data_IF_069482775713
#
_entry.id   IF_069482775713
#
_cell.length_a   1.000
_cell.length_b   1.000
_cell.length_c   1.000
_cell.angle_alpha   90.00
_cell.angle_beta   90.00
_cell.angle_gamma   90.00
#
_symmetry.space_group_name_H-M   'P 1'
#
loop_
_entity.id
_entity.type
_entity.pdbx_description
1 polymer ?
#
# COMPACT_ATOMS: atom_id res chain seq x y z
N UNK A 1 -26.16 -5.66 -12.68
CA UNK A 1 -26.61 -4.67 -14.23
C UNK A 1 -25.73 -4.64 -15.08
N UNK A 2 -26.24 -4.22 -16.31
CA UNK A 2 -25.45 -4.34 -17.91
C UNK A 2 -24.54 -3.62 -17.79
N UNK A 3 -23.07 -3.65 -17.88
CA UNK A 3 -22.17 -3.08 -18.80
C UNK A 3 -22.60 -1.92 -19.83
N UNK A 4 -21.79 -1.07 -19.26
CA UNK A 4 -22.17 0.25 -20.63
C UNK A 4 -20.40 0.12 -21.02
N UNK A 5 -20.18 0.00 -22.24
CA UNK A 5 -18.85 0.42 -22.68
C UNK A 5 -19.27 2.01 -23.05
N UNK A 6 -18.65 2.57 -22.12
CA UNK A 6 -18.30 3.78 -22.99
C UNK A 6 -16.49 4.14 -23.86
N UNK A 7 -17.03 4.00 -25.51
CA UNK A 7 -16.34 4.58 -26.43
C UNK A 7 -15.49 6.00 -26.47
N UNK A 8 -14.18 5.79 -25.61
CA UNK A 8 -13.68 7.11 -25.74
C UNK A 8 -13.23 7.65 -26.83
N UNK A 9 -14.15 8.74 -27.52
CA UNK A 9 -13.63 10.17 -28.18
C UNK A 9 -12.56 10.66 -27.91
N UNK A 10 -11.11 10.52 -28.77
CA UNK A 10 -10.18 10.74 -28.84
C UNK A 10 -10.16 12.05 -29.38
N UNK A 11 -10.09 13.50 -28.61
CA UNK A 11 -10.40 14.97 -28.87
C UNK A 11 -8.50 15.08 -29.01
N UNK A 12 -7.99 15.43 -30.63
CA UNK A 12 -6.90 16.04 -30.63
C UNK A 12 -6.75 17.13 -30.47
N UNK A 13 -6.14 17.86 -29.25
CA UNK A 13 -6.20 19.58 -29.45
C UNK A 13 -4.74 19.58 -29.52
N UNK A 14 -4.36 20.01 -30.86
CA UNK A 14 -3.11 20.67 -31.49
C UNK A 14 -2.55 21.93 -30.59
N UNK A 15 -1.24 21.89 -29.85
CA UNK A 15 -0.80 22.40 -29.18
C UNK A 15 0.16 23.22 -30.27
N UNK A 16 -0.42 24.38 -30.20
CA UNK A 16 0.14 25.48 -31.51
C UNK A 16 1.90 26.08 -30.32
N UNK A 17 3.24 25.23 -30.69
CA UNK A 17 4.06 25.83 -30.26
C UNK A 17 4.53 27.07 -31.22
N UNK A 18 4.20 28.58 -30.60
CA UNK A 18 4.99 29.83 -30.90
C UNK A 18 6.00 30.03 -30.11
N UNK A 19 6.96 30.03 -30.16
CA UNK A 19 8.61 29.96 -29.78
C UNK A 19 9.41 31.33 -30.20
N UNK A 20 8.84 32.71 -30.54
CA UNK A 20 10.10 33.71 -30.91
C UNK A 20 11.56 33.45 -30.00
N UNK A 21 12.47 33.71 -31.34
CA UNK A 21 13.55 34.06 -31.06
C UNK A 21 13.58 35.28 -30.67
N UNK A 22 14.88 35.62 -30.06
CA UNK A 22 15.61 37.23 -29.80
C UNK A 22 16.85 36.50 -28.65
N UNK A 23 17.75 36.60 -29.44
CA UNK A 23 18.56 36.35 -28.32
C UNK A 23 19.99 37.48 -28.02
N UNK A 24 21.19 37.07 -27.87
CA UNK A 24 22.46 37.72 -27.24
C UNK A 24 22.67 38.48 -26.46
N UNK A 25 23.54 38.40 -25.47
CA UNK A 25 24.05 39.05 -24.75
C UNK A 25 24.67 39.07 -23.68
N UNK A 26 26.36 39.00 -23.43
CA UNK A 26 27.10 38.54 -22.59
C UNK A 26 28.06 39.17 -21.57
N UNK A 27 28.89 38.40 -21.03
CA UNK A 27 29.70 39.14 -20.23
C UNK A 27 29.92 38.76 -18.95
N UNK A 28 30.95 37.57 -18.30
CA UNK A 28 31.61 37.10 -17.23
C UNK A 28 31.89 38.38 -16.26
N UNK A 29 32.21 37.28 -14.94
CA UNK A 29 33.57 37.31 -14.11
C UNK A 29 33.32 36.78 -13.16
N UNK A 30 33.95 35.98 -12.22
CA UNK A 30 33.88 35.81 -11.36
C UNK A 30 34.70 36.68 -10.00
N UNK A 31 33.80 36.30 -9.12
CA UNK A 31 34.94 36.21 -7.47
C UNK A 31 34.22 35.88 -6.87
N UNK A 32 34.32 34.88 -5.86
CA UNK A 32 34.56 34.69 -4.32
C UNK A 32 33.71 35.47 -3.15
N UNK A 33 32.86 34.96 -2.40
CA UNK A 33 32.51 35.78 -1.13
C UNK A 33 31.77 34.66 -0.10
N UNK A 34 33.21 33.87 0.97
CA UNK A 34 32.69 32.99 1.90
C UNK A 34 31.81 34.13 2.91
N UNK A 35 30.81 33.64 3.50
CA UNK A 35 30.16 34.06 4.35
C UNK A 35 29.72 33.11 5.37
N UNK A 36 30.42 32.39 6.52
CA UNK A 36 30.25 31.69 7.22
C UNK A 36 29.49 32.18 8.08
N UNK A 37 27.67 31.69 8.76
CA UNK A 37 26.56 32.00 9.32
C UNK A 37 26.36 30.34 9.70
N UNK A 38 26.86 30.12 10.99
CA UNK A 38 26.59 28.76 11.37
C UNK A 38 26.01 29.39 12.86
N UNK A 39 24.67 28.69 12.71
CA UNK A 39 23.23 29.04 13.73
C UNK A 39 22.97 27.69 13.91
N UNK A 40 23.53 27.03 15.08
CA UNK A 40 23.01 25.67 15.60
C UNK A 40 21.65 25.77 16.17
N UNK A 41 20.54 25.52 15.32
CA UNK A 41 19.11 24.93 15.85
C UNK A 41 18.65 23.74 16.07
N UNK A 42 19.10 23.43 17.32
CA UNK A 42 19.05 21.99 17.16
C UNK A 42 17.08 21.78 17.99
N UNK A 43 16.02 21.81 16.34
CA UNK A 43 15.03 21.43 17.03
C UNK A 43 14.79 20.17 16.19
N UNK A 44 14.32 18.59 16.76
CA UNK A 44 14.30 17.80 16.78
C UNK A 44 12.57 17.94 16.19
N UNK A 45 12.21 19.00 15.05
CA UNK A 45 10.84 18.41 14.25
C UNK A 45 10.89 16.90 13.59
N UNK A 46 10.01 16.60 13.80
CA UNK A 46 9.73 15.21 12.46
C UNK A 46 9.57 15.44 11.43
N UNK A 47 10.40 15.33 10.24
CA UNK A 47 10.45 15.59 9.11
C UNK A 47 9.80 15.07 8.47
N UNK A 48 8.69 15.58 8.10
CA UNK A 48 7.65 15.58 6.83
C UNK A 48 8.59 15.66 5.68
N UNK A 49 8.76 14.28 4.74
CA UNK A 49 8.95 14.40 3.32
C UNK A 49 8.49 15.08 2.90
N UNK A 50 9.61 16.50 2.79
CA UNK A 50 9.06 17.21 1.70
C UNK A 50 8.24 17.05 0.06
N UNK A 51 7.70 17.59 -0.26
CA UNK A 51 6.57 17.58 -1.09
C UNK A 51 8.00 17.45 -2.54
N UNK A 52 7.44 16.09 -3.18
CA UNK A 52 8.78 15.98 -3.77
C UNK A 52 10.24 14.85 -3.33
N UNK A 53 9.98 13.90 -2.91
CA UNK A 53 10.85 13.40 -1.77
C UNK A 53 11.21 11.78 -2.41
N UNK A 54 12.70 11.31 -2.38
CA UNK A 54 12.98 9.81 -2.52
C UNK A 54 12.08 8.91 -1.75
N UNK A 55 11.63 7.85 -1.47
CA UNK A 55 11.17 7.23 -0.16
C UNK A 55 11.90 5.74 -0.20
N UNK A 56 13.02 5.49 -1.12
CA UNK A 56 13.32 4.04 -1.14
C UNK A 56 14.16 3.76 0.42
N UNK A 57 13.79 3.14 0.90
CA UNK A 57 13.76 2.11 1.99
C UNK A 57 13.45 3.07 3.61
N UNK A 58 12.69 4.10 3.05
CA UNK A 58 12.13 5.36 4.12
C UNK A 58 11.91 4.14 4.79
N UNK A 59 11.71 4.73 6.76
CA UNK A 59 10.34 4.67 7.67
C UNK A 59 10.36 5.97 7.84
N UNK A 60 9.03 5.73 7.61
CA UNK A 60 8.32 6.60 7.89
C UNK A 60 7.68 7.59 9.77
N UNK A 61 7.78 8.54 9.76
CA UNK A 61 7.44 9.17 11.27
C UNK A 61 6.04 10.21 11.31
N UNK A 62 5.73 10.04 10.07
CA UNK A 62 4.57 11.29 10.31
C UNK A 62 3.35 10.12 10.93
N UNK A 63 2.91 10.91 12.04
CA UNK A 63 1.45 10.39 13.07
C UNK A 63 0.02 10.95 12.68
N UNK A 64 0.15 12.08 11.22
CA UNK A 64 -1.24 12.81 11.20
C UNK A 64 -1.97 12.01 10.64
N UNK A 65 -3.92 12.44 11.05
CA UNK A 65 -4.39 12.09 10.37
C UNK A 65 -4.86 11.97 9.47
N UNK A 66 -4.63 13.28 9.24
CA UNK A 66 -5.19 13.92 7.56
C UNK A 66 -4.36 13.71 6.73
N UNK A 67 -5.01 13.00 5.62
CA UNK A 67 -4.46 12.85 4.43
C UNK A 67 -3.83 14.00 3.37
N UNK A 68 -4.31 15.27 3.95
CA UNK A 68 -4.09 16.15 3.26
C UNK A 68 -2.14 16.63 3.85
N UNK A 69 -1.85 16.05 4.56
CA UNK A 69 -0.42 16.47 4.88
C UNK A 69 0.31 15.49 4.65
N UNK A 70 -0.20 14.36 3.49
CA UNK A 70 0.20 13.56 2.70
C UNK A 70 0.79 13.72 1.41
N UNK A 71 -0.12 14.98 1.15
CA UNK A 71 0.16 15.55 -0.62
C UNK A 71 1.52 16.09 -1.31
N UNK A 72 1.98 15.51 -2.26
CA UNK A 72 3.38 15.43 -2.76
C UNK A 72 2.96 14.16 -4.03
N UNK A 73 4.09 14.35 -4.62
CA UNK A 73 4.64 13.46 -5.37
C UNK A 73 5.89 12.81 -4.89
N UNK A 74 6.22 11.40 -4.97
CA UNK A 74 7.21 10.70 -4.21
C UNK A 74 7.73 9.47 -5.52
N UNK A 75 9.20 9.12 -5.02
CA UNK A 75 9.74 7.85 -5.97
C UNK A 75 10.32 7.38 -5.35
N UNK A 76 10.58 6.07 -5.66
CA UNK A 76 11.63 5.23 -4.68
C UNK A 76 11.94 4.24 -5.98
N UNK A 77 13.72 3.79 -5.79
CA UNK A 77 14.67 3.11 -6.59
C UNK A 77 14.76 1.58 -5.99
N UNK A 78 14.06 0.79 -6.37
CA UNK A 78 13.83 -0.53 -6.00
C UNK A 78 13.99 -2.29 -6.92
N UNK A 79 14.61 -2.91 -6.41
CA UNK A 79 15.04 -4.02 -7.11
C UNK A 79 14.25 -5.12 -7.03
N UNK A 80 13.41 -5.71 -7.84
CA UNK A 80 13.14 -7.44 -7.96
C UNK A 80 14.50 -8.10 -7.70
N UNK A 81 14.79 -9.06 -6.80
CA UNK A 81 15.70 -9.24 -6.42
C UNK A 81 15.88 -10.84 -6.79
N UNK A 82 15.28 -11.75 -7.06
CA UNK A 82 15.50 -12.71 -8.17
C UNK A 82 15.59 -12.50 -9.78
N UNK A 83 14.93 -11.51 -10.20
CA UNK A 83 15.17 -10.55 -11.27
C UNK A 83 16.59 -10.15 -11.79
N UNK A 84 17.22 -9.70 -10.43
CA UNK A 84 18.11 -8.27 -11.08
C UNK A 84 17.61 -7.26 -11.92
N UNK A 85 16.21 -7.07 -10.94
CA UNK A 85 15.47 -5.87 -12.46
C UNK A 85 15.15 -5.05 -11.68
N UNK A 86 15.61 -3.24 -11.80
CA UNK A 86 15.42 -2.45 -11.63
C UNK A 86 14.03 -2.20 -11.44
N UNK A 87 13.42 -1.33 -10.45
CA UNK A 87 11.94 -0.50 -10.87
C UNK A 87 12.18 0.38 -10.23
N UNK A 88 11.65 1.75 -11.12
CA UNK A 88 11.29 2.75 -10.07
C UNK A 88 9.44 3.19 -9.41
N UNK A 89 9.14 3.36 -8.37
CA UNK A 89 8.42 3.30 -7.78
C UNK A 89 7.83 4.69 -7.82
N UNK A 90 6.48 5.34 -8.18
CA UNK A 90 6.36 6.79 -8.07
C UNK A 90 4.81 6.46 -7.57
N UNK A 91 4.60 7.72 -6.93
CA UNK A 91 3.18 7.90 -5.93
C UNK A 91 2.95 9.66 -6.17
N UNK A 92 1.66 9.86 -6.35
CA UNK A 92 1.53 11.34 -5.82
C UNK A 92 -0.04 11.19 -5.36
N UNK A 93 -0.25 12.13 -4.42
CA UNK A 93 -1.04 11.98 -3.50
C UNK A 93 -1.23 13.45 -3.37
N UNK A 94 -3.07 13.64 -3.66
CA UNK A 94 -4.17 14.68 -4.01
C UNK A 94 -4.81 14.97 -2.77
N UNK A 95 -5.24 16.44 -3.14
CA UNK A 95 -6.37 16.82 -2.20
C UNK A 95 -7.05 17.26 -2.93
N UNK A 96 -8.91 16.87 -2.93
CA UNK A 96 -9.63 17.81 -3.51
C UNK A 96 -10.31 18.83 -2.57
N UNK A 97 -10.23 18.35 -1.27
CA UNK A 97 -10.77 19.48 -0.01
C UNK A 97 -11.16 18.09 0.69
N UNK A 98 -12.28 17.25 0.11
CA UNK A 98 -13.18 16.54 0.91
C UNK A 98 -12.64 15.23 0.49
N UNK A 99 -12.01 14.69 -0.46
CA UNK A 99 -11.33 13.34 -0.62
C UNK A 99 -9.85 13.35 -1.09
N UNK A 100 -9.00 12.82 -0.28
CA UNK A 100 -7.87 12.17 -1.02
C UNK A 100 -7.40 11.50 -1.94
N UNK A 101 -6.60 11.89 -3.17
CA UNK A 101 -6.51 10.57 -4.17
C UNK A 101 -5.02 10.68 -4.27
N UNK A 102 -4.87 9.08 -4.89
CA UNK A 102 -3.47 8.78 -4.91
C UNK A 102 -3.73 7.88 -5.74
N UNK A 103 -2.67 8.58 -6.66
CA UNK A 103 -1.69 7.50 -8.18
C UNK A 103 -0.77 7.12 -7.66
N UNK A 104 -0.56 5.94 -8.22
CA UNK A 104 0.80 5.32 -8.07
C UNK A 104 0.72 4.31 -9.43
N UNK A 105 1.99 3.84 -9.84
CA UNK A 105 2.24 2.74 -10.15
C UNK A 105 2.59 1.29 -9.37
N UNK A 106 2.34 1.31 -8.63
CA UNK A 106 2.02 0.29 -7.79
C UNK A 106 3.81 -1.04 -7.35
N UNK A 107 4.37 0.10 -7.54
CA UNK A 107 5.51 -0.45 -7.20
C UNK A 107 6.12 0.34 -6.00
N UNK A 108 6.41 -1.00 -4.72
CA UNK A 108 6.76 -0.40 -3.30
C UNK A 108 8.38 0.82 -3.25
N UNK A 109 8.32 0.96 -1.89
CA UNK A 109 9.81 1.87 -2.09
C UNK A 109 10.74 0.83 -1.25
N UNK A 110 10.71 -0.50 -1.31
CA UNK A 110 11.80 -1.72 -0.95
C UNK A 110 11.90 -2.66 -2.01
N UNK A 111 13.14 -3.07 -1.92
CA UNK A 111 13.48 -4.65 -2.22
C UNK A 111 12.26 -5.44 -2.48
N UNK A 112 11.89 -6.35 -3.59
CA UNK A 112 10.64 -7.07 -2.83
C UNK A 112 11.46 -8.64 -3.98
N UNK A 113 10.62 -9.96 -3.55
CA UNK A 113 10.98 -10.52 -4.47
C UNK A 113 12.52 -11.31 -4.14
N UNK A 114 12.28 -11.48 -2.70
CA UNK A 114 13.56 -12.13 -1.67
C UNK A 114 13.53 -13.60 -2.15
N UNK A 115 14.44 -14.36 -1.64
CA UNK A 115 14.65 -15.99 -1.83
C UNK A 115 13.21 -16.75 -0.91
N UNK A 116 12.68 -16.09 0.09
CA UNK A 116 11.27 -16.16 0.53
C UNK A 116 10.32 -16.24 -0.75
N UNK A 117 10.40 -15.78 -1.40
CA UNK A 117 9.16 -15.37 -2.80
C UNK A 117 8.74 -16.65 -3.67
N UNK A 118 7.70 -16.55 -3.96
CA UNK A 118 7.79 -17.96 -5.36
C UNK A 118 6.62 -17.20 -5.70
N UNK A 119 6.82 -16.10 -6.57
CA UNK A 119 5.42 -15.05 -7.48
C UNK A 119 5.40 -16.15 -8.41
N UNK A 120 3.79 -16.07 -8.77
CA UNK A 120 3.28 -16.55 -9.85
C UNK A 120 3.20 -15.76 -11.35
N UNK A 121 3.84 -14.78 -10.81
CA UNK A 121 3.70 -13.32 -12.45
C UNK A 121 4.81 -12.63 -12.18
N UNK A 122 5.34 -12.24 -12.44
CA UNK A 122 6.43 -11.20 -12.43
C UNK A 122 5.82 -9.90 -12.18
N UNK A 123 6.25 -8.98 -11.41
CA UNK A 123 5.49 -7.74 -11.05
C UNK A 123 6.06 -6.93 -12.09
N UNK A 124 5.07 -6.07 -12.52
CA UNK A 124 5.06 -5.24 -13.51
C UNK A 124 4.68 -3.91 -12.89
N UNK A 125 5.38 -2.53 -13.30
CA UNK A 125 4.25 -1.07 -12.90
C UNK A 125 2.52 -0.95 -13.79
N UNK A 126 2.12 -0.80 -12.58
CA UNK A 126 0.39 -0.53 -13.03
C UNK A 126 0.24 0.99 -13.49
N UNK A 127 -1.31 1.53 -13.47
CA UNK A 127 -1.78 2.45 -13.27
C UNK A 127 -2.33 2.95 -12.61
N UNK A 128 -2.85 2.93 -11.59
CA UNK A 128 -3.51 2.81 -10.11
C UNK A 128 -4.19 4.13 -9.84
N UNK A 129 -5.21 4.45 -9.60
CA UNK A 129 -5.97 5.33 -9.10
C UNK A 129 -6.69 5.40 -7.92
N UNK A 130 -6.33 5.45 -6.12
CA UNK A 130 -7.37 5.37 -5.44
C UNK A 130 -7.80 6.44 -4.69
N UNK A 131 -9.17 7.10 -4.18
CA UNK A 131 -9.74 7.92 -3.69
C UNK A 131 -10.70 7.72 -2.59
N UNK A 132 -10.37 8.24 -1.59
CA UNK A 132 -11.23 8.42 -0.50
C UNK A 132 -11.29 9.45 0.32
N UNK A 133 -12.23 9.38 1.31
CA UNK A 133 -12.63 10.35 1.99
C UNK A 133 -11.65 11.33 3.09
N UNK A 134 -11.39 12.40 2.50
CA UNK A 134 -10.54 13.29 3.61
C UNK A 134 -10.80 13.14 5.26
N UNK A 135 -11.97 13.28 5.29
CA UNK A 135 -12.56 13.67 7.06
C UNK A 135 -14.03 12.30 7.27
N UNK A 136 -12.86 10.82 7.58
CA UNK A 136 -13.92 9.51 7.62
C UNK A 136 -14.91 9.49 8.69
N UNK A 137 -16.03 8.64 8.86
CA UNK A 137 -16.55 8.86 10.16
C UNK A 137 -17.28 7.00 9.95
N UNK A 138 -17.42 6.76 11.23
CA UNK A 138 -17.45 5.56 11.93
C UNK A 138 -19.17 5.28 11.24
N UNK A 139 -19.34 4.07 10.38
CA UNK A 139 -20.50 4.18 9.76
C UNK A 139 -21.77 3.47 11.13
N UNK A 140 -23.04 3.15 11.08
CA UNK A 140 -23.47 2.94 12.03
C UNK A 140 -23.89 1.10 11.39
N UNK A 141 -23.17 0.95 10.03
CA UNK A 141 -23.71 -0.29 9.56
C UNK A 141 -22.78 -0.37 8.51
N UNK A 142 -22.16 -2.30 8.92
CA UNK A 142 -21.30 -2.25 8.13
C UNK A 142 -21.33 -2.91 7.05
N UNK A 143 -19.81 -2.22 6.33
CA UNK A 143 -19.89 -2.86 4.81
C UNK A 143 -18.79 -4.03 4.70
N UNK A 144 -19.65 -5.01 3.62
CA UNK A 144 -18.71 -5.85 3.58
C UNK A 144 -17.58 -5.89 2.39
N UNK A 145 -16.68 -6.88 2.50
CA UNK A 145 -15.58 -6.59 1.86
C UNK A 145 -16.19 -7.44 0.10
N UNK A 146 -15.46 -6.82 -0.59
CA UNK A 146 -15.40 -7.00 -1.83
C UNK A 146 -14.42 -7.36 -2.61
N UNK A 147 -13.96 -8.01 -3.52
CA UNK A 147 -12.92 -8.64 -4.73
C UNK A 147 -12.33 -7.43 -5.50
N UNK A 148 -13.52 -6.54 -6.23
CA UNK A 148 -13.13 -5.13 -6.82
C UNK A 148 -12.77 -4.03 -6.42
N UNK A 149 -12.77 -3.92 -4.70
CA UNK A 149 -12.36 -2.50 -4.02
C UNK A 149 -10.90 -2.99 -2.99
N UNK A 150 -10.22 -2.54 -3.00
CA UNK A 150 -8.80 -3.01 -2.77
C UNK A 150 -9.33 -2.23 -0.88
N UNK A 151 -8.92 -3.20 0.13
CA UNK A 151 -9.40 -2.46 1.28
C UNK A 151 -8.31 -1.26 2.00
N UNK A 152 -7.04 -0.72 0.95
CA UNK A 152 -6.30 0.09 1.39
C UNK A 152 -5.15 0.28 0.40
N UNK A 153 -4.80 1.75 0.49
CA UNK A 153 -3.19 2.24 -0.11
C UNK A 153 -2.38 2.34 0.85
N UNK A 154 -1.50 2.21 0.95
CA UNK A 154 -0.37 2.72 1.69
C UNK A 154 0.59 3.90 0.93
N UNK A 155 0.65 4.28 1.67
CA UNK A 155 1.81 5.73 1.46
C UNK A 155 3.52 5.30 0.66
N UNK A 156 3.55 3.86 0.36
CA UNK A 156 4.47 3.54 -0.51
C UNK A 156 3.88 3.27 -1.68
N UNK A 157 3.11 3.04 -2.13
CA UNK A 157 2.22 3.23 -3.46
C UNK A 157 1.84 1.83 -3.44
N UNK A 158 2.14 1.02 -2.75
CA UNK A 158 1.18 -0.52 -2.91
C UNK A 158 0.08 -0.65 -2.22
N UNK A 159 -1.13 -1.63 -2.76
CA UNK A 159 -2.36 -1.88 -2.10
C UNK A 159 -2.22 -2.91 -1.17
N UNK A 160 -3.04 -2.60 -0.83
CA UNK A 160 -3.45 -4.02 1.02
C UNK A 160 -4.74 -4.74 0.15
N UNK A 161 -4.93 -5.88 -0.59
CA UNK A 161 -5.73 -6.75 -0.81
C UNK A 161 -6.05 -7.70 0.57
N UNK A 162 -7.19 -7.53 1.56
CA UNK A 162 -7.22 -8.96 2.48
C UNK A 162 -8.44 -9.57 2.11
N UNK A 163 -9.05 -9.25 1.29
CA UNK A 163 -9.30 -10.58 0.69
C UNK A 163 -9.32 -11.42 -0.48
N UNK A 164 -8.81 -12.22 -0.12
CA UNK A 164 -8.43 -13.25 -1.20
C UNK A 164 -9.47 -13.85 -1.92
N UNK A 165 -8.95 -13.72 -3.50
CA UNK A 165 -10.09 -14.60 -4.33
C UNK A 165 -10.20 -16.18 -4.45
N UNK A 166 -9.60 -16.87 -3.96
CA UNK A 166 -8.85 -18.24 -3.15
C UNK A 166 -9.99 -18.96 -2.58
N UNK A 167 -10.47 -19.85 -2.81
CA UNK A 167 -11.26 -20.89 -1.98
C UNK A 167 -10.95 -22.18 -2.20
N UNK A 168 -11.13 -22.60 -0.74
CA UNK A 168 -11.11 -24.43 -0.88
C UNK A 168 -11.81 -25.02 -1.79
N UNK A 169 -11.51 -25.95 -3.12
CA UNK A 169 -12.06 -27.19 -3.69
C UNK A 169 -12.88 -25.90 -4.68
N UNK A 170 -12.24 -24.62 -4.94
CA UNK A 170 -12.49 -23.87 -6.04
C UNK A 170 -11.19 -23.34 -7.22
N UNK A 171 -11.64 -24.24 -8.57
CA UNK A 171 -10.20 -23.65 -9.39
C UNK A 171 -9.04 -24.66 -8.94
N UNK A 172 -8.43 -24.25 -9.20
CA UNK A 172 -6.82 -24.24 -8.60
C UNK A 172 -6.62 -24.03 -6.67
N UNK A 173 -7.72 -23.85 -6.48
CA UNK A 173 -7.32 -22.99 -4.99
C UNK A 173 -6.43 -21.72 -4.53
N UNK A 174 -6.47 -21.67 -5.70
CA UNK A 174 -5.39 -20.01 -5.73
C UNK A 174 -6.22 -19.06 -6.56
N UNK A 175 -6.78 -19.06 -7.17
CA UNK A 175 -7.79 -17.97 -7.55
C UNK A 175 -9.43 -18.43 -8.22
N UNK A 176 -9.69 -17.79 -8.69
CA UNK A 176 -11.27 -18.16 -8.90
C UNK A 176 -12.87 -17.92 -8.26
N UNK A 177 -12.56 -18.20 -7.18
CA UNK A 177 -13.70 -17.38 -6.29
C UNK A 177 -13.85 -15.98 -6.49
N UNK A 178 -14.28 -15.76 -7.21
CA UNK A 178 -14.75 -13.89 -7.74
C UNK A 178 -15.97 -13.87 -6.87
N UNK A 179 -16.13 -12.69 -7.25
CA UNK A 179 -17.50 -11.82 -6.67
C UNK A 179 -18.76 -12.72 -6.51
N UNK A 180 -19.11 -13.15 -7.29
CA UNK A 180 -20.48 -14.10 -6.97
C UNK A 180 -20.49 -15.36 -6.23
N UNK A 181 -18.90 -15.60 -6.09
CA UNK A 181 -18.43 -16.03 -4.57
C UNK A 181 -18.33 -15.97 -3.37
N UNK A 182 -18.27 -14.17 -3.26
CA UNK A 182 -18.32 -13.75 -2.03
C UNK A 182 -18.22 -14.04 -0.77
N UNK A 183 -19.57 -15.02 -0.69
CA UNK A 183 -19.84 -15.56 0.82
C UNK A 183 -19.77 -17.24 0.83
N UNK A 184 -18.61 -17.31 0.20
CA UNK A 184 -17.94 -18.24 0.11
C UNK A 184 -17.17 -18.82 1.63
N UNK A 185 -17.65 -19.58 2.43
CA UNK A 185 -17.20 -19.66 3.82
C UNK A 185 -15.48 -20.04 3.78
N UNK A 186 -15.22 -20.72 3.22
CA UNK A 186 -13.64 -21.33 2.69
C UNK A 186 -12.65 -20.58 2.27
N UNK A 187 -12.65 -19.51 2.42
CA UNK A 187 -11.81 -18.24 1.51
C UNK A 187 -9.96 -18.53 2.15
N UNK A 188 -9.23 -18.94 1.83
CA UNK A 188 -7.97 -19.02 2.29
C UNK A 188 -7.57 -17.90 2.85
N UNK A 189 -6.96 -17.64 3.89
CA UNK A 189 -5.25 -16.69 3.98
C UNK A 189 -4.54 -17.10 3.59
N UNK A 190 -3.50 -15.56 2.46
CA UNK A 190 -3.07 -15.91 1.86
C UNK A 190 -1.67 -15.88 2.90
N UNK A 191 -1.34 -15.33 3.81
CA UNK A 191 -0.27 -14.97 4.56
C UNK A 191 -0.06 -16.83 5.89
N UNK A 192 -1.35 -17.71 5.45
CA UNK A 192 -1.06 -19.04 6.49
C UNK A 192 -0.02 -19.68 5.99
N UNK A 193 0.73 -19.98 6.74
CA UNK A 193 1.96 -21.01 6.65
C UNK A 193 1.90 -22.55 5.58
N UNK A 194 0.26 -22.41 6.10
CA UNK A 194 -0.02 -24.23 5.56
C UNK A 194 -0.47 -24.00 4.36
N UNK A 195 -0.94 -22.89 3.65
CA UNK A 195 -0.89 -22.65 2.24
C UNK A 195 0.54 -22.62 0.97
N UNK A 196 0.49 -21.88 -0.51
CA UNK A 196 1.95 -21.60 -0.81
C UNK A 196 1.44 -20.64 -1.85
N UNK A 197 1.02 -19.45 -1.65
CA UNK A 197 1.07 -18.18 -2.05
C UNK A 197 1.99 -17.74 -2.84
N UNK A 198 3.31 -17.89 -2.04
CA UNK A 198 4.49 -17.73 -2.45
C UNK A 198 5.19 -16.09 -2.18
N UNK A 199 4.62 -15.14 -0.77
CA UNK A 199 4.99 -14.13 -0.22
C UNK A 199 6.14 -14.24 -0.41
N UNK A 200 6.94 -12.65 -0.63
CA UNK A 200 8.29 -12.60 0.39
C UNK A 200 7.81 -11.65 1.51
N UNK A 201 9.09 -11.74 2.01
CA UNK A 201 9.17 -11.14 3.18
C UNK A 201 8.69 -10.12 3.67
N UNK A 202 8.13 -9.25 2.55
CA UNK A 202 7.71 -8.03 2.99
C UNK A 202 5.54 -8.60 3.13
N UNK A 203 5.10 -9.79 3.08
CA UNK A 203 3.87 -10.46 3.11
C UNK A 203 3.20 -9.78 1.81
N UNK A 204 3.55 -9.29 0.79
CA UNK A 204 3.01 -9.40 -0.49
C UNK A 204 3.28 -10.54 -1.73
N UNK A 205 2.47 -10.26 -2.66
CA UNK A 205 3.04 -11.32 -4.00
C UNK A 205 2.10 -10.54 -5.13
N UNK A 206 2.03 -11.10 -6.42
CA UNK A 206 1.81 -10.50 -7.69
C UNK A 206 0.67 -11.37 -8.31
N UNK A 207 -0.17 -10.12 -8.44
CA UNK A 207 -1.70 -10.99 -9.36
C UNK A 207 -1.32 -10.97 -10.91
N UNK A 208 -2.26 -12.01 -11.77
CA UNK A 208 -1.56 -11.97 -13.03
C UNK A 208 -1.96 -10.97 -13.40
N UNK A 209 -1.86 -9.91 -13.41
CA UNK A 209 -1.87 -8.55 -14.16
C UNK A 209 -0.45 -7.96 -14.26
N UNK A 210 0.07 -8.42 -12.74
CA UNK A 210 1.59 -7.95 -12.67
C UNK A 210 1.67 -6.89 -11.64
N UNK A 211 0.52 -7.15 -10.56
CA UNK A 211 0.00 -5.49 -9.47
C UNK A 211 0.65 -6.45 -8.21
N UNK A 212 1.92 -6.37 -7.79
CA UNK A 212 2.32 -6.54 -6.39
C UNK A 212 1.59 -5.39 -5.05
N UNK A 213 0.98 -6.45 -4.22
CA UNK A 213 0.07 -6.33 -3.10
C UNK A 213 0.10 -6.62 -1.74
N UNK A 214 0.12 -6.18 -0.81
CA UNK A 214 0.47 -6.69 0.57
C UNK A 214 -0.79 -7.81 0.89
N UNK A 215 -1.00 -8.49 1.50
CA UNK A 215 -1.65 -9.49 2.35
C UNK A 215 -1.88 -9.38 4.07
N UNK A 216 -0.43 -8.72 4.94
CA UNK A 216 0.24 -8.72 5.95
C UNK A 216 0.51 -7.26 6.08
N UNK A 217 1.01 -7.12 7.32
CA UNK A 217 2.08 -6.36 8.12
C UNK A 217 3.40 -5.63 6.36
N UNK A 218 3.73 -4.45 6.03
CA UNK A 218 4.72 -4.84 4.96
C UNK A 218 6.03 -5.00 5.58
N UNK A 219 6.47 -4.83 6.71
CA UNK A 219 7.60 -5.33 7.28
C UNK A 219 8.41 -3.98 6.65
N UNK A 220 8.28 -2.47 6.42
CA UNK A 220 8.68 -1.69 5.87
C UNK A 220 7.67 -0.44 6.27
N UNK A 221 8.52 0.46 5.91
CA UNK A 221 7.67 1.50 5.92
C UNK A 221 7.30 2.36 7.81
N UNK A 222 8.14 1.72 8.79
CA UNK A 222 7.93 1.78 10.13
C UNK A 222 8.90 1.36 11.21
N UNK A 223 8.73 1.46 11.79
CA UNK A 223 9.78 0.56 13.35
C UNK A 223 8.98 -0.33 13.53
N UNK A 224 9.07 -1.95 13.39
CA UNK A 224 8.70 -2.84 13.82
C UNK A 224 8.71 -3.02 15.43
N UNK A 225 10.03 -2.81 16.08
CA UNK A 225 9.66 -2.83 17.50
C UNK A 225 9.34 -1.49 18.18
N UNK A 226 8.77 -1.34 19.46
CA UNK A 226 7.96 -0.31 19.77
C UNK A 226 9.49 0.14 20.91
N UNK A 227 10.68 -0.38 20.95
CA UNK A 227 11.36 0.19 21.45
C UNK A 227 11.72 1.68 22.05
N UNK A 228 11.50 2.35 21.06
CA UNK A 228 11.85 4.03 20.52
C UNK A 228 11.04 4.53 21.63
N UNK A 229 9.84 4.16 21.97
CA UNK A 229 9.12 4.79 22.92
C UNK A 229 7.72 5.89 22.03
N UNK A 230 7.67 6.03 21.48
CA UNK A 230 7.57 6.89 20.07
C UNK A 230 6.40 5.54 19.24
N UNK A 231 4.90 6.47 19.30
CA UNK A 231 3.49 5.34 18.10
C UNK A 231 4.34 5.29 17.02
N UNK A 232 3.42 4.56 16.20
CA UNK A 232 3.81 4.08 14.78
C UNK A 232 3.29 5.43 13.84
N UNK A 233 3.72 5.37 12.93
CA UNK A 233 3.35 6.27 11.55
C UNK A 233 1.98 5.59 11.31
N UNK A 234 1.34 6.64 10.61
CA UNK A 234 0.57 6.69 9.30
C UNK A 234 1.58 5.91 8.19
N UNK A 235 0.92 4.98 8.25
CA UNK A 235 1.23 4.06 6.54
C UNK A 235 0.35 4.05 5.67
N UNK A 236 -0.79 4.33 5.73
CA UNK A 236 -1.48 4.07 4.77
C UNK A 236 -2.80 4.69 4.98
N UNK A 237 -4.02 4.83 3.96
CA UNK A 237 -5.46 4.86 4.32
C UNK A 237 -6.00 3.87 4.14
N UNK A 238 -7.17 3.63 4.29
CA UNK A 238 -8.43 2.00 4.02
C UNK A 238 -9.29 2.70 3.20
N UNK A 239 -10.09 2.22 2.59
CA UNK A 239 -11.03 2.49 1.36
C UNK A 239 -12.50 3.39 2.00
N UNK A 240 -12.20 3.61 2.97
CA UNK A 240 -13.18 4.52 3.95
C UNK A 240 -12.42 5.35 4.37
N UNK A 241 -11.63 5.99 4.48
CA UNK A 241 -10.46 7.05 4.53
C UNK A 241 -9.94 6.87 5.81
N UNK A 242 -9.94 6.09 6.41
CA UNK A 242 -9.69 6.04 8.07
C UNK A 242 -7.82 5.52 7.88
N UNK A 243 -7.25 6.22 8.78
CA UNK A 243 -5.59 6.31 8.95
C UNK A 243 -5.30 4.82 8.92
N UNK A 244 -4.00 4.28 8.82
CA UNK A 244 -3.54 3.19 9.48
C UNK A 244 -2.61 3.05 9.73
N UNK A 245 -2.11 2.65 10.78
CA UNK A 245 -0.89 2.81 11.48
C UNK A 245 -0.06 1.89 11.26
N UNK A 246 1.50 1.67 11.56
CA UNK A 246 1.83 0.80 12.22
C UNK A 246 2.10 0.18 13.39
N UNK A 247 2.83 -0.74 14.21
CA UNK A 247 2.15 -1.89 14.84
C UNK A 247 2.73 -1.43 16.41
N UNK A 248 2.64 0.08 16.52
CA UNK A 248 3.19 0.70 17.94
C UNK A 248 1.84 1.90 18.02
N UNK A 249 1.23 1.64 19.14
CA UNK A 249 0.57 2.56 20.18
C UNK A 249 0.64 3.04 21.28
N UNK A 250 0.17 4.40 21.46
CA UNK A 250 0.17 5.01 23.22
C UNK A 250 -0.70 4.69 23.82
N UNK A 251 -0.97 3.84 24.78
CA UNK A 251 -1.83 3.28 25.46
C UNK A 251 -2.59 4.53 25.90
N UNK A 252 -3.78 4.86 26.05
CA UNK A 252 -4.54 6.47 26.13
C UNK A 252 -4.66 6.28 28.12
N UNK A 253 -4.27 4.44 28.97
CA UNK A 253 -4.70 4.38 29.93
C UNK A 253 -3.16 4.97 31.05
N UNK A 254 -2.05 4.82 30.48
CA UNK A 254 -0.67 5.04 31.40
C UNK A 254 0.36 5.80 30.54
N UNK A 255 -0.12 5.88 29.21
CA UNK A 255 0.48 6.71 28.30
C UNK A 255 2.12 6.16 27.63
N UNK A 256 2.34 4.56 28.14
CA UNK A 256 3.42 4.18 27.31
C UNK A 256 3.06 3.44 26.19
N UNK A 257 4.27 3.31 24.99
CA UNK A 257 3.85 2.79 24.05
C UNK A 257 3.83 1.37 23.86
N UNK A 258 3.06 0.71 23.65
CA UNK A 258 2.59 -0.97 23.36
C UNK A 258 2.77 -1.38 21.83
N UNK A 259 3.23 -2.43 21.14
CA UNK A 259 2.25 -3.38 20.50
C UNK A 259 1.27 -3.82 20.26
N UNK A 260 0.20 -3.49 19.30
CA UNK A 260 -0.98 -3.49 18.87
C UNK A 260 -1.30 -5.09 19.03
N UNK A 261 -1.85 -5.59 19.91
CA UNK A 261 -1.89 -7.39 20.07
C UNK A 261 -3.16 -7.64 19.00
N UNK A 262 -3.08 -8.49 17.81
CA UNK A 262 -4.33 -9.00 17.19
C UNK A 262 -5.53 -9.64 18.34
N UNK A 263 -6.73 -9.08 17.67
CA UNK A 263 -7.46 -9.40 18.21
C UNK A 263 -7.99 -11.26 17.64
N UNK A 264 -7.95 -11.05 16.62
CA UNK A 264 -8.00 -12.63 15.82
C UNK A 264 -8.49 -13.68 17.00
N UNK A 265 -8.91 -14.30 16.76
CA UNK A 265 -8.76 -15.89 16.79
C UNK A 265 -9.80 -16.60 16.61
N UNK A 266 -8.83 -18.07 16.21
CA UNK A 266 -9.04 -19.63 15.50
C UNK A 266 -10.16 -20.15 15.98
N UNK A 267 -11.82 -19.86 15.44
CA UNK A 267 -12.77 -20.57 15.58
C UNK A 267 -12.49 -21.63 16.02
N UNK A 268 -12.62 -22.92 17.19
CA UNK A 268 -12.25 -23.87 17.47
C UNK A 268 -13.85 -25.40 16.90
N UNK A 269 -12.94 -26.38 16.91
CA UNK A 269 -14.24 -27.62 16.55
C UNK A 269 -13.60 -27.62 15.05
N UNK A 270 -14.80 -28.97 14.35
CA UNK A 270 -14.58 -29.31 13.56
C UNK A 270 -15.66 -28.55 12.37
N UNK A 271 -14.47 -28.19 11.17
CA UNK A 271 -15.52 -27.41 10.13
C UNK A 271 -16.93 -27.99 9.57
N UNK A 272 -17.74 -26.87 9.96
CA UNK A 272 -19.30 -27.57 9.83
C UNK A 272 -19.82 -27.91 8.00
N UNK A 273 -20.60 -28.52 7.84
CA UNK A 273 -20.72 -28.36 6.33
C UNK A 273 -21.52 -27.40 5.97
N UNK A 274 -21.57 -26.74 4.83
CA UNK A 274 -22.19 -25.84 4.41
C UNK A 274 -22.72 -25.92 3.08
N UNK A 275 -24.49 -26.48 2.33
CA UNK A 275 -24.79 -26.99 1.53
C UNK A 275 -24.38 -26.06 -0.05
N UNK A 276 -23.46 -26.57 -0.58
CA UNK A 276 -23.18 -25.79 -2.09
C UNK A 276 -21.91 -25.70 -2.05
N UNK A 277 -20.71 -26.06 -0.63
CA UNK A 277 -19.45 -25.79 -0.83
C UNK A 277 -19.12 -27.32 -0.31
N UNK A 278 -17.60 -27.63 -0.60
CA UNK A 278 -17.04 -28.34 -0.48
C UNK A 278 -16.34 -28.31 0.77
N UNK A 279 -16.47 -29.05 2.18
CA UNK A 279 -16.17 -28.59 3.32
C UNK A 279 -14.58 -28.89 3.26
N UNK A 280 -13.55 -28.22 4.21
CA UNK A 280 -12.44 -28.25 4.14
C UNK A 280 -12.63 -29.47 4.97
N UNK A 281 -11.79 -30.62 5.00
CA UNK A 281 -11.90 -32.01 5.74
C UNK A 281 -10.21 -32.27 6.17
N UNK A 282 -9.87 -31.71 7.44
CA UNK A 282 -8.79 -31.42 7.96
C UNK A 282 -8.13 -33.23 9.14
N UNK A 283 -7.17 -33.91 8.33
CA UNK A 283 -6.74 -34.61 9.87
C UNK A 283 -5.55 -34.41 10.35
N UNK A 284 -4.58 -33.65 9.06
CA UNK A 284 -3.75 -32.43 9.72
C UNK A 284 -3.73 -31.46 8.98
N UNK A 285 -3.33 -30.21 10.07
CA UNK A 285 -2.85 -28.86 9.58
C UNK A 285 -4.03 -27.68 9.58
N UNK A 286 -4.75 -27.72 10.61
CA UNK A 286 -6.20 -26.32 11.11
C UNK A 286 -5.28 -25.90 11.99
N UNK A 287 -4.72 -26.30 12.79
CA UNK A 287 -4.09 -25.75 14.25
C UNK A 287 -2.89 -25.53 14.09
N UNK A 288 -2.76 -24.15 13.35
CA UNK A 288 -1.95 -23.22 14.16
C UNK A 288 -2.23 -21.45 13.56
#
# INVERSE_FOLDING_TARGET
MRKQQGTLKLSMISLLVVGTLLGCGGGGDESSGASDDSSNSNTVGGETPASNSDITDTLFTNTNVDCEQYTGDYTSNVEDIQRSASFTGTISVQSSGTHCIVQSNGIPNHDFNDESASFATNVSEQSQQYEFNASPSASATVTELSLPVSEAILLNGVKVDLLAAACYGVGNEKTGCDQDQIDNPWRFDPMSSLNRFGTDEHHAHVQPDGTYHYHGNPMAMFEQDCEGGEPSPVIGFAADGFPIYGSCYRDPADGVVKAATSSYQLKSGIRQAVTGYTTPSCWRQCGE
#
